data_IF_396871694658
#
_entry.id   IF_396871694658
#
_cell.length_a   1.000
_cell.length_b   1.000
_cell.length_c   1.000
_cell.angle_alpha   90.00
_cell.angle_beta   90.00
_cell.angle_gamma   90.00
#
_symmetry.space_group_name_H-M   'P 1'
#
loop_
_entity.id
_entity.type
_entity.pdbx_description
1 polymer ?
#
# COMPACT_ATOMS: atom_id res chain seq x y z
N UNK A 1 -20.19 3.72 0.44
CA UNK A 1 -19.40 5.08 1.12
C UNK A 1 -18.18 4.43 1.97
N UNK A 2 -16.54 4.86 1.45
CA UNK A 2 -15.56 3.99 1.95
C UNK A 2 -15.99 5.46 3.78
N UNK A 3 -14.36 4.63 4.35
CA UNK A 3 -14.52 5.52 5.24
C UNK A 3 -14.03 6.81 6.03
N UNK A 4 -12.94 6.97 4.29
CA UNK A 4 -12.84 7.95 4.47
C UNK A 4 -13.93 9.46 3.47
N UNK A 5 -14.86 8.97 2.72
CA UNK A 5 -15.83 9.96 2.16
C UNK A 5 -17.35 9.70 3.70
N UNK A 6 -17.12 8.63 4.78
CA UNK A 6 -17.80 9.07 6.07
C UNK A 6 -17.43 10.31 6.45
N UNK A 7 -15.95 10.11 6.90
CA UNK A 7 -14.90 11.32 7.57
C UNK A 7 -15.07 12.81 6.95
N UNK A 8 -15.09 12.57 5.39
CA UNK A 8 -15.49 14.26 4.59
C UNK A 8 -16.89 14.25 4.88
N UNK A 9 -17.88 13.37 5.09
CA UNK A 9 -19.37 13.98 5.02
C UNK A 9 -19.38 14.10 6.41
N UNK A 10 -19.01 14.01 7.73
CA UNK A 10 -18.78 14.36 9.28
C UNK A 10 -19.46 12.99 10.11
N UNK A 11 -19.70 11.97 8.97
CA UNK A 11 -20.43 11.25 9.77
C UNK A 11 -19.73 10.78 11.11
N UNK A 12 -18.71 10.47 11.02
CA UNK A 12 -18.12 10.01 12.08
C UNK A 12 -17.64 11.24 13.26
N UNK A 13 -17.82 12.47 12.68
CA UNK A 13 -17.82 13.96 14.20
C UNK A 13 -16.92 15.06 13.53
N UNK A 14 -16.76 15.80 13.73
CA UNK A 14 -16.45 17.29 13.55
C UNK A 14 -15.04 16.83 13.25
N UNK A 15 -14.34 16.46 14.45
CA UNK A 15 -12.70 16.22 14.47
C UNK A 15 -12.64 15.81 12.92
N UNK A 16 -12.76 14.21 12.54
CA UNK A 16 -12.32 13.43 11.59
C UNK A 16 -12.82 14.09 10.17
N UNK A 17 -14.07 15.08 10.35
CA UNK A 17 -14.69 15.87 8.88
C UNK A 17 -13.37 17.00 8.83
N UNK A 18 -12.90 17.86 9.83
CA UNK A 18 -11.68 18.92 9.84
C UNK A 18 -10.57 18.19 9.28
N UNK A 19 -10.03 17.05 9.55
CA UNK A 19 -9.13 16.06 9.46
C UNK A 19 -8.66 15.70 8.01
N UNK A 20 -9.71 14.96 7.29
CA UNK A 20 -10.85 14.66 5.89
C UNK A 20 -10.05 15.31 5.00
N UNK A 21 -11.10 17.00 5.26
CA UNK A 21 -10.65 18.26 4.25
C UNK A 21 -9.42 18.85 4.27
N UNK A 22 -8.50 18.56 5.80
CA UNK A 22 -7.10 18.55 5.55
C UNK A 22 -6.32 17.89 4.75
N UNK A 23 -6.96 16.58 4.77
CA UNK A 23 -6.00 15.92 3.95
C UNK A 23 -6.21 15.89 2.80
N UNK A 24 -7.39 16.26 1.90
CA UNK A 24 -7.50 16.68 0.86
C UNK A 24 -7.00 17.52 -0.10
N UNK A 25 -6.56 19.17 1.30
CA UNK A 25 -5.55 20.25 0.84
C UNK A 25 -4.28 19.56 0.44
N UNK A 26 -3.76 18.81 1.84
CA UNK A 26 -2.36 18.19 1.60
C UNK A 26 -2.27 17.60 0.46
N UNK A 27 -3.19 16.59 0.03
CA UNK A 27 -3.26 15.88 -1.58
C UNK A 27 -2.99 16.34 -2.75
N UNK A 28 -4.07 17.81 -2.70
CA UNK A 28 -3.54 19.00 -3.50
C UNK A 28 -2.20 19.60 -4.16
N UNK A 29 -1.34 19.79 -2.67
CA UNK A 29 -0.62 20.58 -2.28
C UNK A 29 0.64 19.62 -3.31
N UNK A 30 0.71 18.20 -2.40
CA UNK A 30 1.15 17.15 -3.00
C UNK A 30 1.32 16.84 -4.42
N UNK A 31 0.30 16.81 -5.17
CA UNK A 31 0.07 17.18 -6.85
C UNK A 31 0.30 18.10 -7.16
N UNK A 32 0.23 19.11 -6.63
CA UNK A 32 1.14 20.87 -7.15
C UNK A 32 2.18 20.83 -7.40
N UNK A 33 2.98 19.71 -6.23
CA UNK A 33 4.50 20.22 -6.11
C UNK A 33 5.06 18.77 -7.04
N UNK A 34 4.67 18.46 -7.83
CA UNK A 34 4.70 17.29 -8.35
C UNK A 34 5.74 15.82 -7.63
N UNK A 35 4.93 15.99 -6.61
CA UNK A 35 5.90 14.70 -5.08
C UNK A 35 4.12 13.66 -5.60
N UNK A 36 3.20 14.04 -6.14
CA UNK A 36 2.40 12.94 -6.82
C UNK A 36 2.29 13.19 -8.83
N UNK A 37 2.44 12.28 -9.26
CA UNK A 37 2.62 12.24 -10.55
C UNK A 37 1.84 11.52 -11.59
N UNK A 38 0.94 12.02 -12.46
CA UNK A 38 0.10 11.38 -13.09
C UNK A 38 0.72 11.18 -14.55
N UNK A 39 0.57 10.03 -15.20
CA UNK A 39 1.01 9.96 -16.63
C UNK A 39 0.13 10.38 -17.38
N UNK A 40 0.33 10.10 -18.93
CA UNK A 40 -0.75 10.16 -20.45
C UNK A 40 -1.86 8.72 -20.28
N UNK A 41 -1.38 7.92 -19.13
CA UNK A 41 -2.61 6.86 -19.13
C UNK A 41 -2.98 7.21 -18.04
N UNK A 42 -3.06 8.18 -17.23
CA UNK A 42 -3.67 8.60 -15.85
C UNK A 42 -3.69 7.54 -14.86
N UNK A 43 -1.85 6.95 -15.08
CA UNK A 43 -1.78 6.17 -13.93
C UNK A 43 -0.87 7.17 -12.84
N UNK A 44 -1.67 7.46 -11.41
CA UNK A 44 -0.86 8.33 -10.62
C UNK A 44 0.45 7.00 -9.62
N UNK A 45 1.62 7.96 -9.27
CA UNK A 45 2.98 7.30 -8.68
C UNK A 45 3.05 8.62 -7.70
N UNK A 46 3.94 8.26 -6.58
CA UNK A 46 4.47 8.70 -5.51
C UNK A 46 5.81 9.41 -6.16
N UNK A 47 6.57 10.13 -4.95
CA UNK A 47 7.46 10.86 -5.06
C UNK A 47 8.84 10.02 -5.51
N UNK A 48 8.77 8.96 -4.97
CA UNK A 48 9.79 7.81 -5.48
C UNK A 48 9.23 6.86 -6.48
N UNK A 49 8.64 7.33 -7.09
CA UNK A 49 7.76 6.77 -8.42
C UNK A 49 7.28 5.14 -8.72
N UNK A 50 6.85 5.33 -7.21
CA UNK A 50 5.62 3.96 -6.98
C UNK A 50 4.15 3.77 -7.34
N UNK A 51 3.48 3.23 -7.76
CA UNK A 51 1.86 3.80 -8.12
C UNK A 51 1.08 3.87 -6.69
N UNK A 52 0.26 4.18 -6.73
CA UNK A 52 -0.47 5.06 -5.90
C UNK A 52 -1.52 3.70 -4.91
N UNK A 53 -1.16 3.42 -4.00
CA UNK A 53 -2.00 2.82 -2.63
C UNK A 53 -3.81 3.08 -2.88
N UNK A 54 -4.75 2.39 -2.93
CA UNK A 54 -5.88 2.95 -2.90
C UNK A 54 -6.81 3.98 -2.01
N UNK A 55 -5.79 3.48 -0.93
CA UNK A 55 -6.21 4.82 -0.27
C UNK A 55 -6.29 6.29 -0.46
N UNK A 56 -4.80 6.22 -1.18
CA UNK A 56 -4.21 7.75 -1.21
C UNK A 56 -4.27 8.14 -2.55
N UNK A 57 -5.17 7.23 -3.74
CA UNK A 57 -5.67 6.76 -5.01
C UNK A 57 -6.99 7.16 -4.83
N UNK A 58 -7.98 7.33 -3.75
CA UNK A 58 -9.16 7.62 -3.49
C UNK A 58 -8.99 9.27 -3.29
N UNK A 59 -8.38 9.51 -2.28
CA UNK A 59 -8.01 10.70 -2.32
C UNK A 59 -7.88 11.72 -3.50
N UNK A 60 -6.49 11.56 -4.21
CA UNK A 60 -6.34 12.05 -5.52
C UNK A 60 -7.41 12.37 -6.68
N UNK A 61 -8.65 11.17 -6.73
CA UNK A 61 -9.85 11.08 -7.61
C UNK A 61 -10.86 11.97 -7.15
N UNK A 62 -10.41 12.56 -5.42
CA UNK A 62 -11.77 13.29 -4.90
C UNK A 62 -10.60 14.98 -5.79
N UNK A 63 -9.50 15.06 -5.81
CA UNK A 63 -8.79 16.43 -5.60
C UNK A 63 -8.68 16.66 -7.59
N UNK A 64 -8.68 15.90 -8.18
CA UNK A 64 -8.50 15.98 -9.93
C UNK A 64 -8.86 14.64 -10.81
N UNK A 65 -9.71 14.84 -11.86
CA UNK A 65 -10.12 14.02 -12.50
C UNK A 65 -9.41 13.76 -13.45
N UNK A 66 -7.65 13.90 -14.10
CA UNK A 66 -6.80 13.43 -14.37
C UNK A 66 -6.32 12.32 -14.50
N UNK A 67 -6.51 11.62 -13.29
CA UNK A 67 -6.62 10.36 -12.58
C UNK A 67 -7.12 8.98 -13.10
N UNK A 68 -6.77 8.08 -13.70
CA UNK A 68 -7.50 6.71 -13.52
C UNK A 68 -7.69 5.90 -12.80
N UNK A 69 -8.23 5.55 -12.05
CA UNK A 69 -8.37 4.54 -10.70
C UNK A 69 -8.29 3.10 -11.19
N UNK A 70 -8.68 2.79 -12.51
CA UNK A 70 -8.83 1.71 -12.51
C UNK A 70 -7.58 1.39 -13.67
N UNK A 71 -6.75 2.59 -14.23
CA UNK A 71 -5.63 2.21 -14.53
C UNK A 71 -4.62 2.19 -13.49
N UNK A 72 -4.15 2.95 -12.33
CA UNK A 72 -3.33 2.83 -11.39
C UNK A 72 -3.59 1.67 -10.61
N UNK A 73 -5.15 1.08 -10.52
CA UNK A 73 -4.96 0.12 -9.50
C UNK A 73 -4.53 -1.24 -10.54
N UNK A 74 -4.89 -1.01 -11.71
CA UNK A 74 -4.13 -2.23 -12.97
C UNK A 74 -2.28 -2.60 -12.61
N UNK A 75 -1.48 -0.97 -12.55
CA UNK A 75 -0.29 -1.17 -12.60
C UNK A 75 0.05 -1.46 -11.41
N UNK A 76 -0.51 -1.13 -10.11
CA UNK A 76 -0.19 -1.49 -8.58
C UNK A 76 -0.09 -2.92 -8.91
N UNK A 77 -1.43 -3.33 -9.49
CA UNK A 77 -1.22 -5.22 -9.58
C UNK A 77 -0.34 -6.21 -9.89
N UNK A 78 0.00 -5.30 -11.27
CA UNK A 78 1.36 -5.68 -12.10
C UNK A 78 2.62 -5.43 -10.95
N UNK A 79 2.81 -4.84 -10.85
CA UNK A 79 3.70 -3.88 -9.55
C UNK A 79 4.21 -4.92 -8.97
N UNK A 80 2.94 -4.99 -8.13
CA UNK A 80 3.24 -5.78 -6.75
C UNK A 80 3.43 -7.35 -7.06
N UNK A 81 2.73 -7.79 -7.95
CA UNK A 81 2.69 -9.22 -8.77
C UNK A 81 4.42 -9.74 -9.20
N UNK A 82 4.89 -8.25 -9.81
CA UNK A 82 6.14 -8.69 -10.00
C UNK A 82 7.12 -8.47 -8.68
N UNK A 83 6.85 -7.73 -7.98
CA UNK A 83 7.66 -7.50 -6.53
C UNK A 83 7.36 -8.67 -5.94
N UNK A 84 6.50 -9.72 -5.54
CA UNK A 84 6.35 -10.62 -5.06
C UNK A 84 6.64 -11.73 -6.02
N UNK A 85 6.60 -12.21 -7.14
CA UNK A 85 7.96 -12.66 -8.18
C UNK A 85 9.33 -13.03 -7.78
N UNK A 86 9.84 -11.67 -7.94
CA UNK A 86 11.45 -11.57 -7.64
C UNK A 86 11.88 -11.94 -6.29
N UNK A 87 10.56 -11.54 -5.43
CA UNK A 87 10.87 -11.90 -3.60
C UNK A 87 11.13 -13.46 -3.49
N UNK A 88 9.85 -14.10 -4.53
CA UNK A 88 10.21 -15.11 -3.98
C UNK A 88 11.34 -16.22 -5.13
N UNK A 89 11.65 -15.33 -5.96
CA UNK A 89 12.69 -15.96 -6.88
C UNK A 89 14.41 -15.84 -5.34
N UNK A 90 14.72 -15.25 -5.42
CA UNK A 90 15.77 -14.49 -4.65
C UNK A 90 15.41 -14.78 -2.88
N UNK A 91 14.77 -15.60 -2.00
CA UNK A 91 14.08 -16.06 -0.84
C UNK A 91 14.58 -17.01 -0.45
N UNK A 92 15.78 -16.92 0.52
CA UNK A 92 16.53 -17.87 0.98
C UNK A 92 15.91 -18.57 1.87
N UNK A 93 16.53 -19.91 2.21
CA UNK A 93 16.19 -20.70 3.26
C UNK A 93 16.68 -20.24 4.51
N UNK A 94 15.76 -20.54 5.69
CA UNK A 94 15.88 -19.89 6.76
C UNK A 94 17.09 -20.21 7.44
N UNK A 95 17.77 -19.39 7.88
CA UNK A 95 19.09 -19.94 8.70
C UNK A 95 19.17 -20.35 9.85
N UNK A 96 20.01 -20.95 10.75
CA UNK A 96 20.25 -21.24 11.90
C UNK A 96 19.78 -20.38 13.08
N UNK A 97 20.47 -19.44 12.82
CA UNK A 97 20.25 -18.29 13.80
C UNK A 97 18.49 -17.73 13.68
N UNK A 98 18.21 -17.47 12.47
CA UNK A 98 16.77 -17.26 12.03
C UNK A 98 15.79 -18.39 12.79
N UNK A 99 16.39 -19.49 12.75
CA UNK A 99 15.59 -20.74 13.46
C UNK A 99 15.55 -20.97 14.90
N UNK A 100 16.90 -20.36 15.72
CA UNK A 100 16.73 -20.20 17.17
C UNK A 100 15.84 -18.84 17.48
N UNK A 101 15.62 -17.78 16.92
CA UNK A 101 15.13 -16.69 17.38
C UNK A 101 13.55 -17.34 16.95
N UNK A 102 13.07 -17.69 15.75
CA UNK A 102 11.86 -18.35 15.59
C UNK A 102 11.28 -19.10 16.43
N UNK A 103 12.30 -20.42 17.01
CA UNK A 103 11.99 -20.78 18.05
C UNK A 103 11.96 -20.48 19.04
N UNK A 104 12.71 -19.05 19.59
CA UNK A 104 12.29 -18.37 20.83
C UNK A 104 11.12 -17.36 21.07
N UNK A 105 11.04 -16.95 20.35
CA UNK A 105 9.32 -16.50 19.34
C UNK A 105 8.14 -17.23 19.55
N UNK A 106 7.89 -18.18 18.61
CA UNK A 106 6.55 -19.18 18.54
C UNK A 106 6.82 -20.52 19.04
N UNK A 107 7.42 -20.93 19.81
CA UNK A 107 8.12 -22.51 20.29
C UNK A 107 9.19 -23.41 19.51
N UNK A 108 9.60 -24.23 20.11
CA UNK A 108 9.75 -25.58 20.12
C UNK A 108 8.41 -26.25 19.20
N UNK A 109 8.82 -26.78 18.13
CA UNK A 109 7.65 -27.98 17.42
C UNK A 109 6.99 -27.11 16.47
N UNK A 110 6.78 -25.51 16.70
CA UNK A 110 6.25 -24.55 15.98
C UNK A 110 5.90 -24.72 14.58
N UNK A 111 5.21 -25.11 13.70
CA UNK A 111 5.33 -24.47 12.31
C UNK A 111 5.26 -23.25 11.76
N UNK A 112 5.71 -22.66 11.30
CA UNK A 112 5.73 -21.23 10.72
C UNK A 112 5.75 -21.13 9.56
N UNK A 113 5.17 -20.43 8.72
CA UNK A 113 5.17 -20.44 7.34
C UNK A 113 4.94 -18.84 6.96
N UNK A 114 6.14 -18.78 5.79
CA UNK A 114 6.60 -17.63 5.22
C UNK A 114 5.50 -17.26 4.14
N UNK A 115 4.58 -15.85 5.05
CA UNK A 115 3.58 -16.12 4.00
C UNK A 115 3.60 -15.72 2.66
N UNK A 116 4.66 -14.47 2.00
CA UNK A 116 4.99 -14.63 0.49
C UNK A 116 5.49 -15.92 -0.44
N UNK A 117 5.94 -16.54 -0.12
CA UNK A 117 6.78 -17.89 -0.37
C UNK A 117 5.79 -19.27 -0.50
N UNK A 118 4.67 -19.12 0.85
CA UNK A 118 3.99 -20.46 1.25
C UNK A 118 5.25 -21.70 1.88
N UNK A 119 6.32 -21.42 2.20
CA UNK A 119 7.29 -22.05 2.93
C UNK A 119 7.10 -22.54 4.16
N UNK A 120 7.37 -23.97 4.54
CA UNK A 120 6.83 -24.38 5.99
C UNK A 120 8.49 -24.63 6.80
N UNK A 121 8.58 -23.88 7.52
CA UNK A 121 9.61 -24.21 8.93
C UNK A 121 9.05 -25.20 10.02
N UNK A 122 9.25 -26.06 10.11
CA UNK A 122 9.39 -26.75 11.70
C UNK A 122 10.40 -26.68 13.04
N UNK A 123 9.79 -26.04 13.90
CA UNK A 123 11.35 -25.06 14.52
C UNK A 123 11.11 -26.14 16.02
#
# INVERSE_FOLDING_TARGET
MTRFQKELSGALGAYWKRAAEKELEKVREDLQAGKITIDENGVARNCIGRVLMSDMLEKLAMVTDKVSVEATTAARDKEVSKSLAEYRKSARPVSEEERMEMQAAFGKGTTVVNVLTGEKTEL
#
